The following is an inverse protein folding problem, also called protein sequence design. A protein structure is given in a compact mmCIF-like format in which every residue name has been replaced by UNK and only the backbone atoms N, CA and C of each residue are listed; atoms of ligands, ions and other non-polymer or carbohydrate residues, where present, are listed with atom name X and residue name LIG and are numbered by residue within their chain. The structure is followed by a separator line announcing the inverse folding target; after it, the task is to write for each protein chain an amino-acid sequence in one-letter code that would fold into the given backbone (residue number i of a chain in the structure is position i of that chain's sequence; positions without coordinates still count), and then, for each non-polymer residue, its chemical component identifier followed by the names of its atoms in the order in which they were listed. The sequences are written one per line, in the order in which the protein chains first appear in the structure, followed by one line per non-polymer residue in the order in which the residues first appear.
data_IF_009997325449
#
_entry.id   IF_009997325449
#
_cell.length_a   1.000
_cell.length_b   1.000
_cell.length_c   1.000
_cell.angle_alpha   90.00
_cell.angle_beta   90.00
_cell.angle_gamma   90.00
#
_symmetry.space_group_name_H-M   'P 1'
#
loop_
_entity.id
_entity.type
_entity.pdbx_description
1 polymer ?
#
# COMPACT_ATOMS: atom_id res chain seq x y z
N UNK A 1 -15.65 9.64 -14.54
CA UNK A 1 -14.43 10.31 -13.34
C UNK A 1 -14.88 9.78 -12.17
N UNK A 2 -15.54 8.84 -11.62
CA UNK A 2 -15.19 8.20 -10.33
C UNK A 2 -14.28 7.11 -9.90
N UNK A 3 -13.56 7.07 -10.86
CA UNK A 3 -12.23 5.75 -10.58
C UNK A 3 -11.38 6.20 -10.04
N UNK A 4 -11.12 7.74 -9.87
CA UNK A 4 -10.05 8.54 -9.10
C UNK A 4 -10.38 8.15 -7.52
N UNK A 5 -11.43 9.04 -7.27
CA UNK A 5 -11.54 8.78 -5.87
C UNK A 5 -11.36 7.02 -5.11
N UNK A 6 -11.49 6.18 -5.48
CA UNK A 6 -11.88 5.10 -5.14
C UNK A 6 -9.86 4.27 -4.30
N UNK A 7 -9.18 4.41 -5.99
CA UNK A 7 -7.52 4.66 -5.84
C UNK A 7 -6.94 5.07 -4.47
N UNK A 8 -7.75 6.43 -3.70
CA UNK A 8 -7.42 7.17 -3.02
C UNK A 8 -6.77 6.42 -1.34
N UNK A 9 -8.22 5.75 -1.49
CA UNK A 9 -8.64 4.91 -0.34
C UNK A 9 -7.80 3.80 -0.09
N UNK A 10 -7.31 2.70 -0.70
CA UNK A 10 -6.14 2.28 -1.05
C UNK A 10 -4.70 2.56 -0.53
N UNK A 11 -4.27 3.99 -0.66
CA UNK A 11 -2.81 4.00 -0.63
C UNK A 11 -3.01 5.03 0.73
N UNK A 12 -3.77 5.18 1.87
CA UNK A 12 -3.39 5.76 2.88
C UNK A 12 -3.56 4.65 4.01
N UNK A 13 -4.02 3.55 3.63
CA UNK A 13 -4.21 2.24 5.35
C UNK A 13 -3.47 1.83 5.37
N UNK A 14 -2.49 1.34 4.60
CA UNK A 14 -1.34 0.33 4.86
C UNK A 14 -0.29 0.81 5.37
N UNK A 15 -0.68 2.10 5.85
CA UNK A 15 0.36 3.08 6.24
C UNK A 15 0.22 3.66 7.86
N UNK A 16 -0.66 3.31 8.27
CA UNK A 16 -1.37 3.70 9.42
C UNK A 16 -0.49 2.66 10.88
N UNK A 17 0.25 1.58 9.99
CA UNK A 17 1.19 0.48 11.00
C UNK A 17 2.46 1.36 11.05
N UNK A 18 2.29 2.32 10.83
CA UNK A 18 3.83 3.57 11.27
C UNK A 18 3.20 4.11 12.63
N UNK A 19 1.97 4.37 12.80
CA UNK A 19 1.69 4.83 13.88
C UNK A 19 1.72 3.90 15.12
N UNK A 20 1.39 2.71 15.30
CA UNK A 20 1.31 1.43 15.98
C UNK A 20 2.83 1.01 16.48
N UNK A 21 3.99 1.50 15.29
CA UNK A 21 5.18 0.81 15.69
C UNK A 21 6.15 1.87 16.84
N UNK A 22 5.06 3.49 16.27
CA UNK A 22 5.74 4.55 17.31
C UNK A 22 5.45 4.38 18.76
N UNK A 23 4.63 3.98 19.66
CA UNK A 23 3.90 3.72 20.82
C UNK A 23 4.42 2.95 21.47
N UNK A 24 5.78 1.76 21.12
CA UNK A 24 6.43 0.79 21.25
C UNK A 24 7.07 1.30 22.25
N UNK A 25 6.90 0.98 24.01
CA UNK A 25 7.95 1.46 25.15
C UNK A 25 8.99 -0.05 25.06
N UNK A 26 9.34 -0.16 24.29
CA UNK A 26 10.53 -1.18 24.75
C UNK A 26 11.83 -0.61 24.48
N UNK A 27 12.49 -0.11 25.65
CA UNK A 27 13.72 0.70 26.76
C UNK A 27 14.53 0.17 25.38
N UNK A 28 14.77 0.29 24.06
CA UNK A 28 15.36 0.04 23.12
C UNK A 28 14.85 1.08 21.33
N UNK A 29 13.73 1.03 21.44
CA UNK A 29 13.58 1.33 19.79
C UNK A 29 13.91 3.06 19.48
N UNK A 30 15.15 2.77 18.83
CA UNK A 30 16.12 4.49 18.70
C UNK A 30 15.22 5.25 18.19
N UNK A 31 15.32 6.37 18.88
CA UNK A 31 14.77 7.87 18.27
C UNK A 31 14.57 7.92 16.90
N UNK A 32 15.67 7.25 16.31
CA UNK A 32 16.09 7.68 14.52
C UNK A 32 14.79 6.64 14.14
N UNK A 33 14.53 5.43 14.47
CA UNK A 33 13.13 4.62 14.09
C UNK A 33 11.86 4.99 14.02
N UNK A 34 11.49 5.77 15.26
CA UNK A 34 10.99 6.46 15.40
C UNK A 34 10.34 7.70 14.59
N UNK A 35 11.33 8.65 14.42
CA UNK A 35 11.18 9.61 12.96
C UNK A 35 11.32 8.79 11.97
N UNK A 36 11.98 7.78 11.38
CA UNK A 36 11.50 7.21 10.34
C UNK A 36 10.14 6.90 9.93
N UNK A 37 9.46 6.46 11.17
CA UNK A 37 8.21 5.74 11.09
C UNK A 37 7.43 7.03 11.03
N UNK A 38 7.44 8.10 11.94
CA UNK A 38 6.46 9.47 11.42
C UNK A 38 6.47 9.85 9.69
N UNK A 39 8.09 10.11 9.66
CA UNK A 39 8.20 10.02 8.13
C UNK A 39 7.65 9.55 6.90
N UNK A 40 7.34 7.40 7.00
CA UNK A 40 6.37 7.38 6.19
C UNK A 40 5.06 7.73 6.24
N UNK A 41 4.50 8.09 8.07
CA UNK A 41 3.16 8.48 8.20
C UNK A 41 3.14 9.53 7.40
N UNK A 42 3.87 10.70 7.35
CA UNK A 42 3.38 12.08 7.22
C UNK A 42 3.60 11.99 4.82
N UNK A 43 4.27 10.89 4.67
CA UNK A 43 4.48 11.13 3.25
C UNK A 43 3.35 10.52 2.57
N UNK A 44 2.75 9.63 3.66
CA UNK A 44 1.61 8.70 2.68
C UNK A 44 0.33 9.50 3.51
N UNK A 45 0.17 10.40 4.28
CA UNK A 45 -1.44 10.85 4.29
C UNK A 45 -1.05 12.22 2.74
N UNK A 46 0.06 12.28 2.80
CA UNK A 46 0.08 13.64 1.64
C UNK A 46 0.01 13.09 0.05
N UNK A 47 0.13 11.81 0.09
CA UNK A 47 -0.21 10.76 -0.89
C UNK A 47 -1.69 10.86 -1.79
N UNK A 48 -1.60 12.00 -2.46
CA UNK A 48 -3.02 12.85 -3.23
C UNK A 48 -3.29 12.49 -4.65
N UNK A 49 -3.23 11.52 -5.33
CA UNK A 49 -3.56 11.56 -6.83
C UNK A 49 -4.27 12.47 -7.40
N UNK A 50 -5.46 12.60 -6.39
CA UNK A 50 -5.74 13.72 -7.48
C UNK A 50 -5.55 15.30 -7.65
N UNK A 51 -4.43 15.76 -6.29
CA UNK A 51 -3.65 16.58 -6.26
C UNK A 51 -2.62 16.80 -7.17
N UNK A 52 -1.50 15.26 -7.30
CA UNK A 52 -0.26 15.22 -7.57
C UNK A 52 -0.30 14.49 -9.03
N UNK A 53 0.71 14.90 -9.26
CA UNK A 53 1.60 14.50 -10.43
C UNK A 53 1.82 12.83 -10.31
N UNK A 54 1.73 11.90 -11.08
CA UNK A 54 2.58 10.78 -11.15
C UNK A 54 3.93 10.78 -10.35
N UNK A 55 4.85 11.81 -11.06
CA UNK A 55 6.01 12.18 -10.70
C UNK A 55 6.35 12.17 -9.25
N UNK A 56 5.22 13.47 -8.61
CA UNK A 56 5.47 13.58 -7.23
C UNK A 56 4.81 12.56 -6.30
N UNK A 57 3.81 11.40 -6.85
CA UNK A 57 3.42 10.60 -5.75
C UNK A 57 4.42 9.31 -5.90
N UNK A 58 5.37 9.21 -7.07
CA UNK A 58 6.28 8.21 -7.32
C UNK A 58 7.46 8.66 -6.22
N UNK A 59 7.96 9.61 -6.46
CA UNK A 59 8.70 10.26 -5.24
C UNK A 59 8.66 9.89 -3.64
N UNK A 60 7.40 10.18 -3.34
CA UNK A 60 6.73 9.95 -1.99
C UNK A 60 7.08 8.43 -1.56
N UNK A 61 6.64 7.55 -2.89
CA UNK A 61 6.21 6.32 -2.39
C UNK A 61 8.26 5.61 -1.92
N UNK A 62 8.42 6.31 -3.35
CA UNK A 62 10.39 5.99 -3.09
C UNK A 62 10.82 6.37 -2.19
N UNK A 63 10.35 7.19 -1.57
CA UNK A 63 10.73 8.11 -0.51
C UNK A 63 10.35 7.13 1.05
N UNK A 64 9.13 6.31 1.04
CA UNK A 64 8.25 4.91 2.02
C UNK A 64 9.31 4.45 2.25
N UNK A 65 9.51 3.77 0.74
CA UNK A 65 10.47 2.49 0.28
C UNK A 65 11.49 2.54 1.54
N UNK A 66 12.80 3.48 0.79
CA UNK A 66 13.39 3.56 1.20
C UNK A 66 13.68 3.42 3.01
N UNK A 67 12.52 4.66 3.39
CA UNK A 67 12.63 4.41 5.28
C UNK A 67 12.12 3.16 5.57
N UNK A 68 11.31 2.73 5.12
CA UNK A 68 11.19 1.07 5.43
C UNK A 68 12.37 0.33 5.55
N UNK A 69 12.83 0.37 4.33
CA UNK A 69 14.14 -0.55 4.00
C UNK A 69 14.93 -0.14 5.15
N UNK A 70 15.26 1.23 5.84
CA UNK A 70 16.00 1.71 6.73
C UNK A 70 15.60 1.17 8.42
N UNK A 71 14.37 0.98 8.53
CA UNK A 71 13.53 0.58 9.64
C UNK A 71 13.81 -0.89 10.01
N UNK A 72 13.76 -1.89 8.73
CA UNK A 72 13.75 -3.09 8.55
C UNK A 72 15.35 -3.46 9.40
N UNK A 73 16.52 -2.49 8.48
CA UNK A 73 17.83 -2.28 8.85
C UNK A 73 18.21 -2.64 10.54
N UNK A 74 17.86 -1.54 10.34
CA UNK A 74 17.86 -1.03 11.94
C UNK A 74 17.38 -1.55 13.52
N UNK A 75 15.76 -2.21 12.83
CA UNK A 75 15.47 -3.10 13.85
C UNK A 75 16.42 -4.75 13.76
N UNK A 76 16.70 -5.11 12.68
CA UNK A 76 17.27 -6.16 12.20
C UNK A 76 18.52 -6.03 13.30
N UNK A 77 19.17 -5.17 13.87
CA UNK A 77 20.21 -5.04 14.35
C UNK A 77 20.09 -4.77 16.01
N UNK A 78 19.17 -4.77 15.93
CA UNK A 78 18.66 -4.63 17.39
C UNK A 78 19.45 -5.34 18.94
N UNK A 79 19.77 -5.34 19.61
CA UNK A 79 20.44 -6.47 20.56
C UNK A 79 19.37 -6.64 21.63
N UNK A 80 18.32 -7.56 21.62
CA UNK A 80 16.96 -8.10 22.53
C UNK A 80 17.58 -8.61 23.59
N UNK A 81 16.97 -8.25 24.63
CA UNK A 81 17.24 -9.25 26.16
C UNK A 81 16.75 -10.68 26.52
N UNK A 82 15.43 -10.59 25.98
CA UNK A 82 14.46 -11.46 26.38
C UNK A 82 13.83 -12.27 24.87
N UNK A 83 13.14 -13.47 25.28
CA UNK A 83 12.84 -14.34 23.69
C UNK A 83 11.34 -13.26 23.40
N UNK A 84 10.61 -12.87 24.17
CA UNK A 84 9.95 -12.53 24.15
C UNK A 84 10.00 -10.82 23.46
N UNK A 85 11.31 -10.04 23.88
CA UNK A 85 11.61 -8.84 22.91
C UNK A 85 12.10 -9.33 21.45
N UNK A 86 12.39 -10.86 21.61
CA UNK A 86 13.19 -11.13 20.30
C UNK A 86 11.92 -11.41 19.36
N UNK A 87 10.90 -12.10 19.91
CA UNK A 87 9.56 -12.42 18.92
C UNK A 87 8.29 -11.11 18.49
N UNK A 88 8.71 -10.17 19.40
CA UNK A 88 8.12 -8.88 19.06
C UNK A 88 8.90 -8.12 17.80
N UNK A 89 10.26 -8.15 18.18
CA UNK A 89 11.04 -7.70 16.88
C UNK A 89 10.93 -8.25 15.97
N UNK A 90 11.04 -9.61 15.80
CA UNK A 90 10.10 -10.40 14.43
C UNK A 90 9.31 -10.34 13.81
N UNK A 91 8.10 -9.80 14.85
CA UNK A 91 7.12 -9.29 14.18
C UNK A 91 7.06 -7.98 13.74
N UNK A 92 7.49 -6.98 13.94
CA UNK A 92 7.74 -6.00 13.45
C UNK A 92 8.15 -5.71 12.52
N UNK A 93 9.79 -6.46 12.00
CA UNK A 93 10.46 -6.34 11.07
C UNK A 93 9.31 -7.62 9.72
N UNK A 94 8.54 -8.62 10.21
CA UNK A 94 7.85 -8.63 10.01
C UNK A 94 6.60 -8.09 8.76
N UNK A 95 6.08 -7.39 9.81
CA UNK A 95 5.35 -6.28 9.69
C UNK A 95 6.12 -5.24 8.67
N UNK A 96 6.71 -4.60 8.62
CA UNK A 96 7.46 -3.89 8.02
C UNK A 96 7.96 -4.22 6.32
N UNK A 97 8.07 -5.66 6.32
CA UNK A 97 8.58 -5.98 5.40
C UNK A 97 7.26 -5.77 4.27
N UNK A 98 6.07 -5.92 4.88
CA UNK A 98 5.06 -6.64 4.37
C UNK A 98 4.09 -5.11 3.77
N UNK A 99 4.47 -4.18 4.78
CA UNK A 99 4.15 -2.64 4.27
C UNK A 99 5.13 -2.03 2.99
N UNK A 100 6.59 -2.93 2.90
CA UNK A 100 7.38 -2.26 1.92
C UNK A 100 6.84 -3.05 0.95
N UNK A 101 6.61 -4.75 0.48
CA UNK A 101 6.33 -5.11 -0.15
C UNK A 101 4.90 -4.39 -0.93
N UNK A 102 3.54 -3.93 0.19
CA UNK A 102 2.85 -3.26 -0.48
C UNK A 102 3.20 -1.73 -1.20
N UNK A 103 4.21 -0.59 -0.44
CA UNK A 103 4.53 0.06 -1.14
C UNK A 103 5.32 -0.03 -2.59
N UNK A 104 5.90 -1.57 -2.49
CA UNK A 104 6.32 -1.71 -4.03
C UNK A 104 5.65 -1.54 -5.40
N UNK A 105 4.45 -2.44 -4.53
CA UNK A 105 3.46 -2.65 -5.44
C UNK A 105 2.72 -1.39 -5.89
N UNK A 106 2.26 -0.61 -5.15
CA UNK A 106 1.91 0.39 -5.18
C UNK A 106 2.79 1.84 -6.02
N UNK A 107 4.28 1.67 -5.80
CA UNK A 107 5.35 2.17 -6.86
C UNK A 107 5.27 1.44 -8.03
N UNK A 108 4.95 0.45 -8.54
CA UNK A 108 5.23 -0.19 -10.11
C UNK A 108 3.33 -0.61 -10.31
N UNK A 109 2.57 -1.03 -10.07
CA UNK A 109 1.34 -1.37 -10.52
C UNK A 109 0.25 -0.42 -10.51
N UNK A 110 0.14 0.25 -9.63
CA UNK A 110 -0.67 0.92 -8.59
C UNK A 110 -0.11 2.42 -9.98
N UNK A 111 1.23 2.63 -10.01
CA UNK A 111 1.69 4.08 -11.03
C UNK A 111 1.27 3.57 -12.08
N UNK A 112 1.64 2.38 -12.81
CA UNK A 112 1.58 1.80 -14.21
C UNK A 112 -0.31 1.68 -14.77
N UNK A 113 -1.11 1.17 -13.52
CA UNK A 113 -2.57 1.21 -13.69
C UNK A 113 -2.77 3.02 -13.71
N UNK A 114 -2.41 3.92 -12.72
CA UNK A 114 -3.46 5.24 -13.01
C UNK A 114 -2.68 5.75 -14.20
N UNK A 115 -1.16 5.77 -14.53
CA UNK A 115 -0.32 6.13 -15.74
C UNK A 115 -1.18 5.80 -17.17
N UNK A 116 -1.95 4.66 -17.23
CA UNK A 116 -2.79 3.97 -18.37
C UNK A 116 -4.35 4.61 -18.46
N UNK A 117 -4.81 4.51 -17.21
CA UNK A 117 -6.38 4.61 -17.16
C UNK A 117 -6.05 6.62 -17.64
N UNK A 118 -4.88 7.42 -17.60
CA UNK A 118 -5.00 8.63 -17.24
C UNK A 118 -4.85 8.62 -19.35
N UNK A 119 -3.86 8.08 -19.88
CA UNK A 119 -4.60 8.40 -21.17
C UNK A 119 -5.72 7.74 -22.36
N UNK A 120 -6.31 6.33 -21.09
CA UNK A 120 -7.17 6.33 -22.03
C UNK A 120 -8.00 7.69 -22.02
N UNK A 121 -8.23 8.14 -20.92
CA UNK A 121 -8.83 9.13 -20.90
C UNK A 121 -9.08 10.43 -21.99
N UNK A 122 -7.49 10.37 -21.85
CA UNK A 122 -6.60 11.65 -22.98
C UNK A 122 -7.29 10.87 -24.42
N UNK A 123 -7.15 9.53 -24.28
CA UNK A 123 -7.50 9.26 -26.02
C UNK A 123 -9.11 9.09 -26.42
N UNK A 124 -9.52 8.68 -25.24
CA UNK A 124 -11.62 9.16 -25.65
C UNK A 124 -11.65 9.96 -25.37
N UNK A 125 -10.97 11.15 -24.70
CA UNK A 125 -11.44 13.00 -25.00
C UNK A 125 -11.73 13.46 -26.67
N UNK A 126 -10.52 12.75 -27.42
CA UNK A 126 -9.76 13.18 -28.28
C UNK A 126 -11.10 11.84 -29.72
N UNK A 127 -11.94 11.41 -29.05
CA UNK A 127 -12.52 10.14 -29.85
C UNK A 127 -11.64 9.26 -30.69
N UNK A 128 -10.42 8.85 -29.97
CA UNK A 128 -9.97 8.16 -30.61
C UNK A 128 -9.81 6.63 -29.44
N UNK A 129 -11.28 5.75 -29.92
CA UNK A 129 -11.84 4.59 -29.25
C UNK A 129 -10.71 3.92 -29.08
N UNK A 130 -9.96 3.33 -30.15
CA UNK A 130 -9.34 2.18 -30.22
C UNK A 130 -8.36 2.27 -29.36
N UNK A 131 -7.77 3.20 -29.42
CA UNK A 131 -6.55 3.78 -28.54
C UNK A 131 -6.92 3.92 -27.14
N UNK A 132 -7.93 4.54 -26.76
CA UNK A 132 -8.41 4.38 -25.34
C UNK A 132 -8.75 3.09 -25.07
N UNK A 133 -9.30 2.17 -25.47
CA UNK A 133 -9.96 0.71 -25.33
C UNK A 133 -7.95 -0.16 -24.79
N UNK A 134 -7.46 0.10 -25.64
CA UNK A 134 -6.19 -0.82 -25.60
C UNK A 134 -5.60 -0.08 -23.81
N UNK A 135 -5.78 1.24 -24.02
CA UNK A 135 -5.06 1.58 -22.30
C UNK A 135 -6.11 1.09 -21.15
N UNK A 136 -7.48 0.92 -21.49
CA UNK A 136 -8.28 0.36 -20.40
C UNK A 136 -8.14 -1.09 -20.54
N UNK A 137 -7.58 -1.84 -21.62
CA UNK A 137 -7.20 -3.23 -20.95
C UNK A 137 -5.91 -3.47 -20.57
N UNK A 138 -4.80 -2.38 -20.65
CA UNK A 138 -3.80 -2.53 -19.88
C UNK A 138 -4.26 -1.89 -18.12
N UNK A 139 -4.64 -0.67 -17.91
CA UNK A 139 -5.23 -0.59 -16.95
C UNK A 139 -5.67 -1.93 -16.16
N UNK A 140 -6.64 -2.59 -16.82
CA UNK A 140 -7.22 -3.85 -16.27
C UNK A 140 -6.08 -5.18 -15.85
N UNK A 141 -5.24 -4.76 -16.82
CA UNK A 141 -4.45 -6.19 -15.95
C UNK A 141 -3.98 -5.80 -14.71
N UNK A 142 -3.01 -4.38 -15.33
CA UNK A 142 -2.30 -4.08 -13.73
C UNK A 142 -3.18 -3.96 -12.83
N UNK A 143 -4.53 -3.16 -12.71
CA UNK A 143 -5.57 -3.47 -11.56
C UNK A 143 -5.17 -5.09 -11.14
N UNK A 144 -5.87 -6.01 -11.80
CA UNK A 144 -5.79 -7.46 -11.56
C UNK A 144 -4.51 -8.18 -10.83
N UNK A 145 -3.05 -7.35 -11.23
CA UNK A 145 -1.78 -7.85 -10.57
C UNK A 145 -2.06 -6.79 -9.23
N UNK A 146 -2.17 -5.46 -9.20
CA UNK A 146 -2.47 -5.31 -7.84
C UNK A 146 -3.01 -5.83 -6.77
N UNK A 147 -4.59 -5.98 -7.40
CA UNK A 147 -5.66 -6.75 -6.33
C UNK A 147 -4.65 -8.56 -5.84
N UNK A 148 -4.27 -8.73 -6.96
CA UNK A 148 -3.60 -10.31 -6.58
C UNK A 148 -2.09 -10.20 -5.30
N UNK A 149 -1.78 -9.20 -5.62
CA UNK A 149 -0.45 -8.41 -4.81
C UNK A 149 -1.05 -8.93 -2.95
N UNK A 150 -1.85 -7.43 -3.24
CA UNK A 150 -2.65 -6.79 -1.86
C UNK A 150 -3.53 -8.29 -1.54
N UNK A 151 -4.06 -9.18 -2.13
CA UNK A 151 -4.31 -10.51 -1.65
C UNK A 151 -3.28 -11.22 -0.72
N UNK A 152 -2.12 -11.46 -1.25
CA UNK A 152 -0.88 -12.47 -0.73
C UNK A 152 -0.52 -11.63 0.79
N UNK A 153 -0.49 -10.45 0.25
CA UNK A 153 -0.05 -9.20 2.08
C UNK A 153 -0.95 -9.61 2.70
N UNK A 154 -2.47 -9.61 2.32
CA UNK A 154 -3.36 -9.68 3.72
C UNK A 154 -3.64 -11.25 4.17
N UNK A 155 -3.20 -12.13 3.52
CA UNK A 155 -3.23 -13.22 3.93
C UNK A 155 -1.79 -13.81 4.47
N UNK A 156 -1.04 -13.42 4.31
CA UNK A 156 0.57 -13.05 5.43
C UNK A 156 0.24 -12.11 6.33
N UNK A 157 -0.33 -10.77 6.41
CA UNK A 157 -0.56 -10.23 7.77
C UNK A 157 -1.59 -10.95 8.67
N UNK A 158 -2.82 -11.71 8.13
CA UNK A 158 -3.41 -12.81 8.79
C UNK A 158 -2.65 -13.63 9.71
N UNK A 159 -1.67 -14.00 8.88
CA UNK A 159 -0.73 -15.36 9.65
C UNK A 159 0.47 -14.66 10.62
N UNK A 160 0.27 -13.63 10.85
CA UNK A 160 1.34 -13.08 12.07
C UNK A 160 0.60 -13.24 13.12
N UNK A 161 1.77 -13.86 13.91
CA UNK A 161 0.93 -14.23 15.93
C UNK A 161 1.26 -12.69 16.15
N UNK A 162 0.59 -12.38 16.34
CA UNK A 162 0.21 -11.16 16.68
C UNK A 162 0.22 -11.13 18.70
N UNK A 163 0.30 -12.62 19.24
CA UNK A 163 -0.45 -13.31 20.98
C UNK A 163 1.19 -12.42 21.53
N UNK A 164 2.64 -11.73 21.01
CA UNK A 164 3.77 -11.06 21.81
C UNK A 164 3.17 -10.01 22.08
N UNK A 165 2.84 -8.98 21.19
CA UNK A 165 2.35 -7.74 21.37
C UNK A 165 1.60 -7.59 22.54
N UNK A 166 1.75 -6.58 22.50
CA UNK A 166 0.64 -5.54 23.73
C UNK A 166 -0.84 -5.76 22.96
N UNK A 167 -1.66 -5.25 23.56
CA UNK A 167 -3.23 -5.04 23.12
C UNK A 167 -3.55 -4.04 22.06
N UNK A 168 -2.76 -3.17 22.51
CA UNK A 168 -3.19 -1.56 21.52
C UNK A 168 -2.51 -1.87 19.93
N UNK A 169 -1.35 -2.66 20.05
CA UNK A 169 -1.15 -3.21 18.67
C UNK A 169 -1.30 -3.87 18.01
N UNK A 170 -2.03 -5.37 19.09
CA UNK A 170 -2.85 -6.52 18.15
C UNK A 170 -4.10 -5.86 17.66
N UNK A 171 -4.77 -4.42 18.18
CA UNK A 171 -6.11 -3.96 17.48
C UNK A 171 -5.73 -3.22 16.67
N UNK A 172 -4.62 -2.30 16.41
CA UNK A 172 -4.27 -1.71 14.77
C UNK A 172 -3.56 -2.87 13.64
N UNK A 173 -2.29 -3.49 14.08
CA UNK A 173 -2.44 -4.39 13.11
C UNK A 173 -3.98 -5.40 12.41
N UNK A 174 -4.81 -5.01 13.61
CA UNK A 174 -6.19 -6.34 13.03
C UNK A 174 -7.12 -5.42 12.27
N UNK A 175 -6.90 -3.72 12.68
CA UNK A 175 -8.18 -2.45 11.97
C UNK A 175 -6.95 -2.67 10.57
N UNK A 176 -6.05 -2.28 10.28
CA UNK A 176 -5.49 -2.67 8.54
C UNK A 176 -5.66 -4.08 8.12
N UNK A 177 -5.70 -5.22 8.58
CA UNK A 177 -6.35 -6.62 8.18
C UNK A 177 -7.83 -6.01 7.81
N UNK A 178 -8.55 -5.45 8.48
CA UNK A 178 -9.46 -5.30 8.41
C UNK A 178 -10.14 -3.94 7.09
N UNK A 179 -8.89 -3.12 6.83
CA UNK A 179 -9.31 -2.09 5.53
C UNK A 179 -8.72 -2.71 4.57
N UNK A 180 -7.31 -3.46 4.86
CA UNK A 180 -6.87 -3.63 3.12
C UNK A 180 -8.28 -5.39 3.00
N UNK A 181 -8.80 -5.75 3.89
CA UNK A 181 -9.67 -6.53 3.16
C UNK A 181 -10.85 -5.53 2.63
N UNK A 182 -11.30 -4.72 2.77
CA UNK A 182 -12.00 -3.71 2.48
C UNK A 182 -11.42 -2.90 0.88
N UNK A 183 -10.63 -2.35 0.77
CA UNK A 183 -9.73 -2.39 -0.23
C UNK A 183 -9.54 -3.35 -1.42
N UNK A 184 -9.24 -4.10 -0.93
CA UNK A 184 -9.62 -5.54 -2.12
C UNK A 184 -10.29 -6.02 -2.71
N UNK A 185 -11.60 -5.71 -1.82
CA UNK A 185 -13.32 -5.53 -1.97
C UNK A 185 -13.90 -4.67 -3.06
N UNK A 186 -12.96 -3.49 -2.62
CA UNK A 186 -12.88 -2.28 -3.78
C UNK A 186 -11.96 -2.46 -4.87
N UNK A 187 -10.97 -3.01 -5.01
CA UNK A 187 -10.46 -3.56 -6.12
C UNK A 187 -11.14 -4.61 -6.89
N UNK A 188 -12.07 -5.15 -6.50
CA UNK A 188 -12.39 -6.15 -7.17
C UNK A 188 -13.77 -5.59 -7.67
N UNK A 189 -14.54 -4.60 -7.43
CA UNK A 189 -15.44 -3.73 -8.02
C UNK A 189 -14.95 -3.07 -8.91
N UNK A 190 -13.90 -2.32 -9.32
CA UNK A 190 -12.87 -1.89 -10.19
C UNK A 190 -12.88 -2.79 -11.03
N UNK A 191 -12.46 -3.68 -10.89
CA UNK A 191 -11.82 -5.25 -11.72
C UNK A 191 -13.49 -5.52 -12.75
N UNK A 192 -14.57 -5.76 -12.03
CA UNK A 192 -15.84 -5.54 -12.86
C UNK A 192 -15.70 -3.96 -13.76
N UNK A 193 -16.12 -3.06 -13.20
CA UNK A 193 -16.42 -1.76 -14.02
C UNK A 193 -15.64 -1.94 -15.28
N UNK A 194 -14.16 -1.85 -15.14
CA UNK A 194 -13.15 -1.64 -16.19
C UNK A 194 -13.37 -2.57 -17.18
N UNK A 195 -13.89 -4.01 -16.92
CA UNK A 195 -13.97 -5.17 -17.47
C UNK A 195 -15.07 -4.61 -18.17
N UNK A 196 -16.31 -4.45 -18.26
CA UNK A 196 -17.28 -3.73 -18.38
C UNK A 196 -16.72 -2.78 -19.52
N UNK A 197 -16.39 -1.92 -19.36
CA UNK A 197 -15.82 -0.56 -20.55
C UNK A 197 -14.96 -1.40 -21.64
N UNK A 198 -14.33 -2.20 -21.44
CA UNK A 198 -13.25 -3.24 -22.20
C UNK A 198 -14.42 -3.84 -23.18
N UNK A 199 -15.06 -4.59 -22.51
CA UNK A 199 -16.15 -5.34 -23.46
C UNK A 199 -17.12 -4.91 -23.88
N UNK A 200 -17.47 -4.01 -23.75
CA UNK A 200 -18.97 -2.96 -24.35
C UNK A 200 -18.12 -2.04 -25.16
N UNK A 201 -16.76 -2.72 -26.06
CA UNK A 201 -16.62 -1.82 -27.37
C UNK A 201 -17.55 -2.45 -28.53
N UNK A 202 -18.76 -2.76 -28.04
CA UNK A 202 -20.07 -2.87 -29.59
C UNK A 202 -21.23 -2.27 -28.86
N UNK A 203 -21.05 -0.73 -29.36
CA UNK A 203 -22.36 -0.11 -29.67
C UNK A 203 -22.20 1.43 -30.47
#
# INVERSE_FOLDING_TARGET
MKFTHLVILTLVVLLIGSIVLENIENNQTSEKIKMLWESVEERSNNIDPEKQSIAEIKADLSAIEMYLIEIIELESRLNVKTNKDKQIRDIKIKYAELELEAVRAMNTDFISLYQHLKEADAHAERNNIVNARIEYKNALNDLIKLKSKMTNILARMRDLNLEPLDTEMQLEIKWEIIYLEESIHELESMIIDLQEIVDSGCA
#
